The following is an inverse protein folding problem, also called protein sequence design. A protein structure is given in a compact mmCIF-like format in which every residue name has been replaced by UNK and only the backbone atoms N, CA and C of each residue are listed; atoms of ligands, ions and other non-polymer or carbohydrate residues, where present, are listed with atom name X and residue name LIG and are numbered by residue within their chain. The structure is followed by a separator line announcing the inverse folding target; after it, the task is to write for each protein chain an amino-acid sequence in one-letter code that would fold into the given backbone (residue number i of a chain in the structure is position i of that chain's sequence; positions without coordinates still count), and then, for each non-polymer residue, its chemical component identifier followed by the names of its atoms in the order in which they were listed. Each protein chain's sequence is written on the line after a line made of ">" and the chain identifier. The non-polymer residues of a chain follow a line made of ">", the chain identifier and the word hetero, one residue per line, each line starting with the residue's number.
data_IF_875113342573
#
_entry.id   IF_875113342573
#
_cell.length_a   1.000
_cell.length_b   1.000
_cell.length_c   1.000
_cell.angle_alpha   90.00
_cell.angle_beta   90.00
_cell.angle_gamma   90.00
#
_symmetry.space_group_name_H-M   'P 1'
#
loop_
_entity.id
_entity.type
_entity.pdbx_description
1 polymer ?
#
# COMPACT_ATOMS: atom_id res chain seq x y z
N UNK A 1 17.41 9.70 38.51
CA UNK A 1 15.68 9.83 38.01
C UNK A 1 15.98 8.38 36.76
N UNK A 2 14.76 7.44 36.57
CA UNK A 2 14.63 6.52 35.63
C UNK A 2 14.56 7.54 34.13
N UNK A 3 15.12 6.85 32.98
CA UNK A 3 15.02 7.04 31.65
C UNK A 3 15.06 6.04 30.34
N UNK A 4 14.07 6.18 29.31
CA UNK A 4 14.16 5.47 28.38
C UNK A 4 15.25 5.78 27.85
N UNK A 5 16.56 4.58 27.60
CA UNK A 5 17.45 4.54 26.85
C UNK A 5 17.43 4.23 25.68
N UNK A 6 17.95 4.27 24.62
CA UNK A 6 18.14 3.85 22.81
C UNK A 6 19.75 3.48 22.45
N UNK A 7 20.10 3.01 22.37
CA UNK A 7 21.51 2.04 21.71
C UNK A 7 21.23 2.26 20.93
N UNK A 8 22.29 2.30 19.56
CA UNK A 8 22.39 2.39 18.27
C UNK A 8 24.15 1.70 17.97
N UNK A 9 24.06 1.04 17.60
CA UNK A 9 25.53 0.64 17.43
C UNK A 9 25.30 0.34 15.59
N UNK A 10 26.86 0.43 14.85
CA UNK A 10 26.62 -0.03 13.90
C UNK A 10 27.30 0.86 12.55
N UNK A 11 26.85 0.55 11.38
CA UNK A 11 27.44 1.52 10.37
C UNK A 11 27.04 2.87 10.53
N UNK A 12 26.27 3.73 10.72
CA UNK A 12 25.08 4.27 10.85
C UNK A 12 26.09 5.64 12.28
N UNK A 13 27.24 5.02 13.26
CA UNK A 13 27.60 5.08 14.41
C UNK A 13 29.41 5.60 13.84
N UNK A 14 29.84 6.70 14.03
CA UNK A 14 31.20 6.42 13.71
C UNK A 14 31.58 7.40 14.94
N UNK A 15 33.18 6.93 15.18
CA UNK A 15 33.46 7.41 16.78
C UNK A 15 32.80 8.33 17.59
N UNK A 16 31.77 7.51 18.19
CA UNK A 16 30.65 7.82 18.92
C UNK A 16 29.68 8.58 18.76
N UNK A 17 29.64 8.93 17.02
CA UNK A 17 28.85 9.78 16.81
C UNK A 17 27.78 9.08 15.82
N UNK A 18 26.56 9.36 15.99
CA UNK A 18 25.24 9.11 14.86
C UNK A 18 24.82 10.05 14.37
N UNK A 19 24.67 9.47 12.93
CA UNK A 19 23.77 10.28 11.54
C UNK A 19 22.69 11.02 12.07
N UNK A 20 22.52 12.30 12.14
CA UNK A 20 21.36 13.04 12.55
C UNK A 20 20.02 12.34 11.97
N UNK A 21 19.86 12.10 10.17
CA UNK A 21 18.89 11.78 9.94
C UNK A 21 18.52 10.09 10.70
N UNK A 22 19.30 9.22 10.87
CA UNK A 22 19.18 7.95 11.69
C UNK A 22 18.67 8.30 12.91
N UNK A 23 19.57 8.89 13.84
CA UNK A 23 18.62 9.71 15.25
C UNK A 23 17.59 10.24 14.85
N UNK A 24 17.16 11.29 13.74
CA UNK A 24 15.55 11.59 13.48
C UNK A 24 14.24 10.56 13.67
N UNK A 25 15.06 9.61 12.49
CA UNK A 25 14.13 8.26 12.46
C UNK A 25 14.10 7.55 13.37
N UNK A 26 14.46 7.52 13.89
CA UNK A 26 14.38 6.62 15.57
C UNK A 26 13.27 6.73 16.29
N UNK A 27 13.99 8.45 16.87
CA UNK A 27 13.60 9.05 17.75
C UNK A 27 11.72 9.45 17.18
N UNK A 28 11.64 9.74 16.06
CA UNK A 28 9.97 9.97 15.37
C UNK A 28 9.54 8.73 15.24
N UNK A 29 9.92 7.56 14.53
CA UNK A 29 9.24 6.72 14.78
C UNK A 29 8.47 5.53 16.62
N UNK A 30 9.64 5.89 17.15
CA UNK A 30 9.73 5.37 18.63
C UNK A 30 8.68 6.47 19.64
N UNK A 31 8.75 7.77 19.10
CA UNK A 31 7.27 8.27 19.61
C UNK A 31 6.37 7.86 19.45
N UNK A 32 6.17 7.78 18.16
CA UNK A 32 4.67 7.55 17.51
C UNK A 32 4.29 5.99 17.80
N UNK A 33 4.92 5.55 18.46
CA UNK A 33 4.98 4.44 18.71
C UNK A 33 4.40 3.99 19.94
N UNK A 34 4.82 4.68 20.86
CA UNK A 34 4.51 5.14 22.42
C UNK A 34 2.96 5.70 22.25
N UNK A 35 2.54 6.34 21.00
CA UNK A 35 0.97 7.23 21.31
C UNK A 35 0.47 6.27 20.67
N UNK A 36 0.84 5.50 19.69
CA UNK A 36 -0.36 4.17 19.11
C UNK A 36 -0.44 2.91 20.31
N UNK A 37 0.73 2.76 21.32
CA UNK A 37 0.64 1.73 22.47
C UNK A 37 0.12 2.69 23.46
N UNK A 38 -0.30 3.62 23.80
CA UNK A 38 -0.72 4.22 25.27
C UNK A 38 -2.49 3.71 25.02
N UNK A 39 -3.04 3.24 26.09
CA UNK A 39 -4.84 3.52 26.38
C UNK A 39 -4.89 5.48 26.18
N UNK A 40 -6.11 4.79 25.89
CA UNK A 40 -7.24 5.61 25.47
C UNK A 40 -7.48 6.78 26.28
N UNK A 41 -6.99 6.17 27.51
CA UNK A 41 -7.67 7.64 28.86
C UNK A 41 -6.39 8.59 28.64
N UNK A 42 -4.92 7.96 28.38
CA UNK A 42 -3.61 8.56 29.27
C UNK A 42 -3.54 9.84 27.84
N UNK A 43 -3.46 10.79 28.80
CA UNK A 43 -3.12 12.21 28.10
C UNK A 43 -1.29 12.26 27.38
N UNK A 44 -1.60 12.20 25.94
CA UNK A 44 -0.35 12.26 25.43
C UNK A 44 1.15 13.10 26.12
N UNK A 45 1.24 13.79 26.82
CA UNK A 45 1.83 14.68 27.67
C UNK A 45 2.91 13.55 28.57
N UNK A 46 1.89 12.25 28.92
CA UNK A 46 2.83 11.27 29.66
C UNK A 46 3.73 10.65 29.14
N UNK A 47 3.78 10.57 27.96
CA UNK A 47 3.97 9.61 26.79
C UNK A 47 4.89 10.57 26.00
N UNK A 48 4.91 11.75 25.73
CA UNK A 48 5.93 12.72 24.71
C UNK A 48 6.91 12.76 25.56
N UNK A 49 8.14 12.37 24.67
CA UNK A 49 9.47 12.23 24.94
C UNK A 49 10.74 13.48 24.52
N UNK A 50 11.29 13.93 25.32
CA UNK A 50 11.98 14.67 25.12
C UNK A 50 13.53 14.24 25.06
N UNK A 51 14.48 14.54 24.77
CA UNK A 51 16.13 14.04 24.78
C UNK A 51 16.67 14.91 25.82
N UNK A 52 17.10 14.33 26.88
CA UNK A 52 17.49 15.23 27.56
C UNK A 52 19.20 14.03 27.89
N UNK A 53 19.15 12.99 27.47
CA UNK A 53 21.03 13.10 27.91
C UNK A 53 21.46 12.47 26.17
N UNK A 54 22.21 13.04 25.91
CA UNK A 54 23.43 12.79 24.97
C UNK A 54 24.76 13.31 25.13
N UNK A 55 25.55 12.23 25.67
CA UNK A 55 26.71 12.24 26.36
C UNK A 55 27.49 12.57 25.07
N UNK A 56 29.19 12.77 25.43
CA UNK A 56 29.60 13.30 24.28
C UNK A 56 30.02 12.13 23.65
N UNK A 57 29.81 11.95 21.90
CA UNK A 57 30.07 10.99 21.34
C UNK A 57 28.87 9.49 21.91
N UNK A 58 28.07 10.08 21.99
CA UNK A 58 26.48 8.98 22.09
C UNK A 58 26.21 8.42 20.66
N UNK A 59 26.36 7.38 20.77
CA UNK A 59 25.44 6.59 20.00
C UNK A 59 24.37 5.48 21.18
N UNK A 60 24.16 6.40 21.85
CA UNK A 60 23.43 6.09 23.50
C UNK A 60 22.45 7.41 24.03
N UNK A 61 21.25 7.61 24.04
CA UNK A 61 20.65 8.49 24.05
C UNK A 61 19.66 8.21 25.22
N UNK A 62 19.12 8.70 26.20
CA UNK A 62 18.04 8.75 26.91
C UNK A 62 16.97 10.01 27.24
N UNK A 63 16.03 9.38 26.78
CA UNK A 63 14.74 9.86 26.23
C UNK A 63 14.03 9.83 27.88
N UNK A 64 13.26 11.20 28.02
CA UNK A 64 12.35 11.11 28.81
C UNK A 64 10.85 12.11 28.96
N UNK A 65 9.63 11.72 29.19
CA UNK A 65 8.48 12.22 29.30
C UNK A 65 8.85 13.77 30.40
N UNK A 66 8.22 15.06 30.20
CA UNK A 66 7.83 16.54 31.20
C UNK A 66 7.47 15.81 32.46
N UNK A 67 6.36 14.98 32.27
CA UNK A 67 6.04 14.94 33.74
C UNK A 67 6.42 13.33 34.47
N UNK A 68 7.74 13.28 34.07
CA UNK A 68 8.35 12.38 34.94
C UNK A 68 8.72 12.48 35.96
N UNK A 69 8.44 13.88 36.62
CA UNK A 69 8.66 14.01 38.24
C UNK A 69 7.91 13.94 39.21
N UNK A 70 6.72 13.19 38.78
CA UNK A 70 5.85 12.53 40.01
C UNK A 70 5.52 11.01 40.32
N UNK A 71 6.29 10.25 39.49
CA UNK A 71 6.41 9.14 39.64
C UNK A 71 7.41 8.37 39.55
N UNK A 72 8.25 7.50 40.12
CA UNK A 72 9.09 6.88 39.73
C UNK A 72 8.85 5.60 38.92
N UNK A 73 8.93 6.08 37.24
CA UNK A 73 9.27 5.02 36.39
C UNK A 73 7.09 5.05 36.04
N UNK A 74 7.28 6.79 35.29
CA UNK A 74 5.97 6.56 34.64
C UNK A 74 5.21 6.15 33.59
N UNK A 75 4.47 6.33 33.08
CA UNK A 75 3.27 5.12 31.82
C UNK A 75 3.98 5.05 30.43
N UNK A 76 4.98 6.06 29.92
CA UNK A 76 6.18 5.60 29.47
C UNK A 76 7.18 4.42 29.62
N UNK A 77 7.64 4.56 30.95
CA UNK A 77 8.54 3.69 30.84
C UNK A 77 7.99 2.22 31.20
N UNK A 78 6.59 2.19 31.63
CA UNK A 78 6.09 1.04 31.72
C UNK A 78 5.71 0.60 30.43
N UNK A 79 4.53 1.26 29.95
CA UNK A 79 4.21 0.70 28.38
C UNK A 79 5.93 0.62 27.56
N UNK A 80 6.77 1.01 27.40
CA UNK A 80 8.24 0.42 26.92
C UNK A 80 8.48 -0.69 27.32
N UNK A 81 9.31 -0.98 28.48
CA UNK A 81 9.48 -1.73 29.00
C UNK A 81 8.39 -3.44 28.79
N UNK A 82 7.19 -3.35 29.29
CA UNK A 82 6.32 -4.07 29.25
C UNK A 82 6.24 -4.25 27.24
N UNK A 83 5.85 -3.54 26.93
CA UNK A 83 5.94 -3.96 25.09
C UNK A 83 7.44 -4.21 24.67
N UNK A 84 8.36 -3.97 24.96
CA UNK A 84 9.37 -4.18 24.59
C UNK A 84 10.35 -5.75 24.76
N UNK A 85 9.62 -6.15 26.17
CA UNK A 85 10.03 -7.45 26.57
C UNK A 85 9.21 -8.57 26.15
N UNK A 86 7.60 -8.16 26.00
CA UNK A 86 7.21 -8.76 25.33
C UNK A 86 7.60 -9.11 24.12
N UNK A 87 8.01 -8.78 22.94
CA UNK A 87 8.20 -8.25 21.53
C UNK A 87 9.83 -8.87 21.08
N UNK A 88 10.44 -8.66 22.19
CA UNK A 88 11.59 -8.75 22.01
C UNK A 88 11.77 -10.78 22.17
N UNK A 89 10.97 -11.20 23.08
CA UNK A 89 10.76 -12.64 23.07
C UNK A 89 9.80 -13.49 22.20
N UNK A 90 9.33 -12.52 21.24
CA UNK A 90 8.69 -13.32 20.17
C UNK A 90 9.74 -14.22 19.42
N UNK A 91 9.24 -15.47 19.21
CA UNK A 91 9.34 -16.65 18.11
C UNK A 91 8.83 -16.85 17.16
N UNK A 92 7.77 -16.41 16.81
CA UNK A 92 6.80 -16.67 15.56
C UNK A 92 6.14 -15.85 15.31
N UNK A 93 5.05 -15.68 14.14
CA UNK A 93 3.94 -15.04 13.65
C UNK A 93 3.14 -15.10 14.53
N UNK A 94 2.81 -15.80 14.86
CA UNK A 94 1.69 -16.31 15.74
C UNK A 94 1.15 -15.48 16.92
N UNK A 95 2.86 -15.45 17.84
CA UNK A 95 2.46 -14.76 18.94
C UNK A 95 2.68 -13.68 18.74
N UNK A 96 3.57 -13.07 17.83
CA UNK A 96 2.95 -11.24 17.29
C UNK A 96 1.96 -11.24 17.42
N UNK A 97 1.00 -11.48 16.69
CA UNK A 97 -0.34 -11.86 16.68
C UNK A 97 -1.47 -11.51 17.57
N UNK A 98 -0.97 -12.37 18.30
CA UNK A 98 -1.65 -12.53 19.60
C UNK A 98 -1.71 -11.24 20.56
N UNK A 99 -0.08 -10.60 20.48
CA UNK A 99 0.43 -9.70 21.39
C UNK A 99 -0.43 -8.41 20.54
N UNK A 100 -0.83 -8.42 18.84
CA UNK A 100 -1.28 -7.30 18.30
C UNK A 100 -3.09 -7.36 18.51
N UNK A 101 -3.38 -8.45 19.07
CA UNK A 101 -4.82 -8.89 18.76
C UNK A 101 -5.79 -7.78 19.94
N UNK A 102 -5.26 -6.98 20.88
CA UNK A 102 -5.14 -5.91 22.00
C UNK A 102 -5.06 -4.73 21.41
N UNK A 103 -5.18 -4.52 20.08
CA UNK A 103 -5.65 -3.24 19.82
C UNK A 103 -6.37 -3.56 18.23
N UNK A 104 -6.99 -2.62 17.96
CA UNK A 104 -7.70 -2.43 16.78
C UNK A 104 -6.73 -1.81 15.84
N UNK A 105 -7.20 -3.07 14.52
CA UNK A 105 -6.62 -3.26 13.27
C UNK A 105 -5.60 -2.08 13.10
N UNK A 106 -6.06 -1.26 12.47
CA UNK A 106 -5.35 0.18 11.44
C UNK A 106 -4.58 0.25 13.09
N UNK A 107 -4.37 0.44 14.22
CA UNK A 107 -3.49 0.58 15.39
C UNK A 107 -2.56 -0.94 15.47
N UNK A 108 -2.70 -1.53 14.81
CA UNK A 108 -1.74 -3.06 14.98
C UNK A 108 -1.21 -2.73 13.63
N UNK A 109 -1.62 -2.16 12.54
CA UNK A 109 -0.62 -1.68 11.51
C UNK A 109 0.68 -0.52 11.64
N UNK A 110 -0.49 0.33 12.44
CA UNK A 110 0.67 1.56 12.68
C UNK A 110 1.62 0.99 14.03
N UNK A 111 1.51 0.08 14.72
CA UNK A 111 2.50 -0.28 15.83
C UNK A 111 3.74 -1.37 15.01
N UNK A 112 2.93 -2.06 14.06
CA UNK A 112 3.80 -2.35 12.81
C UNK A 112 5.24 -1.90 12.17
N UNK A 113 3.92 -0.85 11.56
CA UNK A 113 4.95 -0.35 10.48
C UNK A 113 5.71 0.85 11.61
N UNK A 114 5.70 1.53 12.40
CA UNK A 114 6.77 1.97 13.16
C UNK A 114 7.77 1.29 14.42
N UNK A 115 7.84 -0.04 14.51
CA UNK A 115 8.43 -1.39 14.85
C UNK A 115 9.43 -1.39 13.80
N UNK A 116 8.97 -2.09 12.42
CA UNK A 116 9.86 -2.30 11.53
C UNK A 116 11.22 -1.41 11.43
N UNK A 117 10.53 0.23 11.31
CA UNK A 117 11.16 1.66 11.71
C UNK A 117 12.44 1.54 12.33
N UNK A 118 12.45 0.94 13.49
CA UNK A 118 13.29 0.88 14.52
C UNK A 118 13.44 0.02 14.64
N UNK A 119 13.72 -1.36 13.98
CA UNK A 119 14.46 -2.43 15.03
C UNK A 119 15.51 -2.35 13.99
N UNK A 120 16.36 -3.32 14.44
CA UNK A 120 17.87 -3.51 13.86
C UNK A 120 17.61 -4.22 12.38
N UNK A 121 18.99 -3.78 11.86
CA UNK A 121 19.01 -4.65 10.60
C UNK A 121 20.73 -5.10 10.68
N UNK A 122 21.23 -5.76 9.41
CA UNK A 122 22.61 -6.13 9.63
C UNK A 122 23.54 -4.84 9.70
N UNK A 123 22.88 -3.18 9.21
CA UNK A 123 23.74 -2.42 9.37
C UNK A 123 23.56 -1.53 10.58
N UNK A 124 22.30 -1.59 11.44
CA UNK A 124 22.67 -0.76 12.38
C UNK A 124 22.04 -1.97 13.34
N UNK A 125 22.27 -2.13 14.90
CA UNK A 125 22.23 -2.87 15.68
C UNK A 125 21.39 -1.97 16.89
N UNK A 126 20.31 -1.67 17.21
CA UNK A 126 19.47 -1.13 18.30
C UNK A 126 18.79 -2.00 19.93
N UNK A 127 19.30 -1.18 20.48
CA UNK A 127 18.87 -2.08 22.12
C UNK A 127 18.35 -0.82 22.67
N UNK A 128 17.18 -1.21 23.64
CA UNK A 128 16.07 -0.20 24.43
C UNK A 128 16.28 -0.94 26.12
N UNK A 129 17.05 0.05 27.06
CA UNK A 129 17.13 0.08 28.30
C UNK A 129 15.93 1.11 28.99
N UNK A 130 15.46 0.60 30.14
CA UNK A 130 14.75 1.64 31.24
C UNK A 130 15.71 1.61 32.56
N UNK A 131 15.98 2.63 32.81
CA UNK A 131 16.80 2.52 34.42
C UNK A 131 17.52 4.20 34.32
N UNK A 132 18.14 4.70 35.41
CA UNK A 132 19.01 5.17 35.60
C UNK A 132 20.45 5.21 34.68
N UNK A 133 20.89 4.86 34.84
CA UNK A 133 22.06 4.12 33.85
C UNK A 133 21.81 2.52 33.39
N UNK A 134 21.26 2.05 32.52
CA UNK A 134 21.09 0.68 32.63
C UNK A 134 22.42 -0.20 32.16
N UNK A 135 23.17 -1.20 32.31
CA UNK A 135 24.17 -1.90 32.49
C UNK A 135 24.04 -2.20 31.04
N UNK A 136 24.64 -3.18 30.84
CA UNK A 136 24.61 -3.96 28.93
C UNK A 136 23.36 -4.97 29.02
N UNK A 137 23.24 -5.73 30.19
CA UNK A 137 22.48 -6.86 30.70
C UNK A 137 21.12 -6.47 31.03
N UNK A 138 20.76 -5.21 30.80
CA UNK A 138 19.48 -4.22 31.11
C UNK A 138 18.76 -3.67 29.60
N UNK A 139 19.72 -3.75 28.83
CA UNK A 139 19.08 -3.73 27.35
C UNK A 139 18.68 -4.50 26.65
N UNK A 140 17.19 -4.49 26.16
CA UNK A 140 16.29 -5.49 25.56
C UNK A 140 17.23 -5.27 23.59
N UNK A 141 17.87 -6.02 23.62
CA UNK A 141 18.27 -6.19 22.19
C UNK A 141 17.26 -6.38 21.06
N UNK A 142 16.96 -5.87 20.09
CA UNK A 142 16.22 -6.22 18.61
C UNK A 142 16.73 -6.88 18.34
N UNK A 143 16.68 -8.10 17.96
CA UNK A 143 17.07 -9.13 17.08
C UNK A 143 17.03 -9.01 15.89
N UNK A 144 18.13 -8.67 14.79
CA UNK A 144 17.64 -8.45 13.08
C UNK A 144 16.82 -9.76 12.60
N UNK A 145 17.47 -10.71 13.13
CA UNK A 145 16.94 -11.98 12.53
C UNK A 145 15.01 -12.41 12.81
N UNK A 146 14.35 -11.30 13.50
CA UNK A 146 12.99 -11.10 14.32
C UNK A 146 12.25 -10.11 13.31
N UNK A 147 13.30 -9.01 12.73
CA UNK A 147 12.67 -7.99 11.73
C UNK A 147 11.75 -9.01 10.69
N UNK A 148 11.65 -9.97 10.36
CA UNK A 148 10.90 -10.60 9.20
C UNK A 148 9.90 -10.92 10.21
N UNK A 149 9.63 -11.61 11.34
CA UNK A 149 8.36 -11.61 11.34
C UNK A 149 7.15 -10.24 11.83
N UNK A 150 8.02 -8.95 12.12
CA UNK A 150 7.51 -7.80 12.14
C UNK A 150 6.89 -7.31 10.61
N UNK A 151 7.71 -7.75 9.45
CA UNK A 151 7.52 -7.12 8.09
C UNK A 151 6.71 -8.30 8.00
N UNK A 152 6.24 -9.44 7.88
CA UNK A 152 5.95 -10.06 7.31
C UNK A 152 4.45 -10.35 7.72
N UNK A 153 4.28 -9.96 8.90
CA UNK A 153 2.62 -9.68 9.83
C UNK A 153 2.50 -8.45 9.66
N UNK A 154 2.74 -7.49 9.01
CA UNK A 154 2.83 -6.31 8.37
C UNK A 154 2.34 -6.20 7.10
N UNK A 155 2.65 -6.98 6.65
CA UNK A 155 2.42 -7.45 4.96
C UNK A 155 0.70 -7.94 5.13
N UNK A 156 0.75 -9.16 5.80
CA UNK A 156 -0.36 -9.67 6.14
C UNK A 156 -1.73 -9.29 6.42
N UNK A 157 -1.43 -8.07 7.49
CA UNK A 157 -2.64 -7.20 7.95
C UNK A 157 -2.92 -6.50 6.91
N UNK A 158 -1.92 -5.62 5.88
CA UNK A 158 -1.84 -4.98 4.87
C UNK A 158 -3.18 -5.23 3.63
N UNK A 159 -2.71 -6.95 2.86
CA UNK A 159 -3.13 -7.75 2.35
C UNK A 159 -5.04 -7.54 2.28
N UNK A 160 -5.26 -7.17 3.64
CA UNK A 160 -6.78 -7.20 3.53
C UNK A 160 -7.26 -5.63 3.29
N UNK A 161 -6.68 -4.95 3.04
CA UNK A 161 -6.92 -3.63 2.46
C UNK A 161 -6.39 -3.49 1.01
N UNK A 162 -6.21 -4.85 -0.07
CA UNK A 162 -5.79 -4.76 -0.90
C UNK A 162 -7.28 -4.28 -2.44
N UNK A 163 -6.53 -3.42 -3.01
CA UNK A 163 -7.55 -3.17 -3.96
C UNK A 163 -6.96 -3.11 -5.62
N UNK A 164 -7.37 -3.51 -6.53
CA UNK A 164 -6.93 -3.25 -8.15
C UNK A 164 -7.00 -2.12 -8.56
N UNK A 165 -6.02 -1.56 -8.76
CA UNK A 165 -6.23 -0.05 -9.96
C UNK A 165 -5.45 -0.59 -11.61
N UNK A 166 -6.39 -0.28 -12.50
CA UNK A 166 -5.64 -0.41 -13.49
C UNK A 166 -5.07 0.82 -14.69
N UNK A 167 -4.14 0.66 -15.47
CA UNK A 167 -3.55 1.48 -16.12
C UNK A 167 -2.46 1.11 -16.97
N UNK A 168 -1.09 1.95 -17.39
CA UNK A 168 -0.33 1.39 -18.36
C UNK A 168 0.74 1.44 -17.24
N UNK A 169 1.86 0.78 -17.32
CA UNK A 169 3.09 1.05 -16.46
C UNK A 169 4.35 1.86 -17.87
N UNK A 170 4.49 3.16 -16.98
CA UNK A 170 5.59 4.07 -17.69
C UNK A 170 6.47 4.52 -16.43
N UNK A 171 7.51 5.29 -16.52
CA UNK A 171 8.65 5.77 -15.65
C UNK A 171 9.17 4.53 -15.03
N UNK A 172 9.58 3.48 -15.67
CA UNK A 172 10.31 1.96 -15.16
C UNK A 172 11.24 2.39 -14.78
N UNK A 173 11.64 2.01 -13.79
CA UNK A 173 13.09 2.46 -13.08
C UNK A 173 13.71 0.69 -12.64
N UNK A 174 14.01 0.23 -13.31
CA UNK A 174 14.61 -1.27 -13.05
C UNK A 174 16.19 -1.66 -12.46
N UNK A 175 16.85 -1.02 -12.91
CA UNK A 175 18.70 -0.91 -12.07
C UNK A 175 18.45 -0.52 -11.11
N UNK A 176 17.95 0.62 -10.53
CA UNK A 176 17.80 0.88 -9.01
C UNK A 176 17.45 0.23 -7.87
N UNK A 177 17.85 0.28 -7.09
CA UNK A 177 17.44 -0.33 -5.70
C UNK A 177 16.94 0.76 -4.45
N UNK A 178 15.57 0.62 -4.62
CA UNK A 178 14.44 0.14 -4.65
C UNK A 178 13.98 0.42 -5.96
N UNK A 179 13.53 -0.62 -6.68
CA UNK A 179 12.93 -0.87 -8.21
C UNK A 179 11.54 0.30 -8.24
N UNK A 180 11.55 1.04 -9.19
CA UNK A 180 10.43 2.07 -9.05
C UNK A 180 9.85 1.96 -10.44
N UNK A 181 8.25 2.09 -10.31
CA UNK A 181 7.57 2.39 -11.66
C UNK A 181 6.32 3.52 -11.33
N UNK A 182 5.91 4.07 -12.19
CA UNK A 182 4.53 4.95 -12.54
C UNK A 182 3.25 4.11 -13.07
N UNK A 183 2.63 4.51 -12.46
CA UNK A 183 0.92 3.40 -13.11
C UNK A 183 0.52 4.85 -13.68
N UNK A 184 0.08 5.06 -15.27
CA UNK A 184 -0.72 6.00 -15.49
C UNK A 184 -2.18 5.08 -15.57
N UNK A 185 -2.61 5.73 -14.73
CA UNK A 185 -4.24 5.49 -14.88
C UNK A 185 -5.43 5.30 -15.39
N UNK A 186 -6.42 4.53 -15.69
CA UNK A 186 -7.41 4.93 -16.18
C UNK A 186 -8.23 6.34 -16.12
N UNK A 187 -7.73 7.27 -15.36
CA UNK A 187 -8.48 8.55 -14.85
C UNK A 187 -7.34 9.25 -15.29
N UNK A 188 -6.50 9.21 -16.14
CA UNK A 188 -5.16 10.39 -16.43
C UNK A 188 -4.22 10.44 -15.28
N UNK A 189 -4.44 9.61 -13.87
CA UNK A 189 -3.54 9.84 -12.68
C UNK A 189 -1.82 9.21 -13.05
N UNK A 190 -1.02 9.32 -12.39
CA UNK A 190 0.46 8.78 -12.07
C UNK A 190 -0.04 8.33 -10.71
N UNK A 191 0.31 7.02 -10.28
CA UNK A 191 0.40 6.56 -8.91
C UNK A 191 2.04 5.63 -9.26
N UNK A 192 2.74 6.11 -7.80
CA UNK A 192 4.13 5.27 -7.19
C UNK A 192 4.22 3.97 -7.56
N UNK A 193 4.49 3.17 -7.57
CA UNK A 193 5.29 1.89 -6.75
C UNK A 193 6.88 1.96 -6.90
N UNK A 194 7.07 1.35 -5.75
CA UNK A 194 8.16 0.59 -5.38
C UNK A 194 8.56 -0.29 -4.78
N UNK A 195 9.33 -1.60 -5.49
CA UNK A 195 9.47 -2.71 -4.76
C UNK A 195 11.01 -2.78 -4.66
N UNK A 196 11.32 -4.43 -3.70
CA UNK A 196 12.30 -4.84 -3.92
C UNK A 196 12.46 -5.49 -4.29
N UNK A 197 13.26 -6.26 -5.63
CA UNK A 197 13.28 -7.22 -6.66
C UNK A 197 13.98 -8.55 -5.73
N UNK A 198 14.41 -8.29 -4.42
CA UNK A 198 14.96 -9.49 -3.65
C UNK A 198 14.15 -10.07 -2.97
N UNK A 199 12.87 -9.34 -2.39
CA UNK A 199 12.26 -9.84 -2.13
C UNK A 199 10.75 -10.76 -2.78
N UNK A 200 10.72 -9.99 -3.74
CA UNK A 200 9.59 -9.85 -5.20
C UNK A 200 10.68 -10.17 -6.52
N UNK A 201 11.13 -11.15 -6.46
CA UNK A 201 11.86 -11.77 -8.19
C UNK A 201 10.88 -11.40 -9.11
N UNK A 202 9.80 -12.28 -9.39
CA UNK A 202 8.61 -12.16 -9.89
C UNK A 202 8.03 -11.39 -10.65
N UNK A 203 7.97 -10.11 -9.71
CA UNK A 203 7.50 -8.44 -10.14
C UNK A 203 8.32 -7.95 -11.22
N UNK A 204 9.84 -8.11 -10.83
CA UNK A 204 10.71 -7.52 -12.01
C UNK A 204 10.57 -8.00 -13.72
N UNK A 205 10.19 -9.25 -13.25
CA UNK A 205 9.95 -9.98 -14.89
C UNK A 205 8.91 -9.78 -15.39
N UNK A 206 7.62 -9.38 -14.59
CA UNK A 206 6.63 -9.20 -14.77
C UNK A 206 6.54 -8.08 -15.78
N UNK A 207 6.56 -6.85 -14.81
CA UNK A 207 6.92 -5.43 -15.21
C UNK A 207 7.56 -5.54 -16.74
N UNK A 208 8.89 -6.06 -16.99
CA UNK A 208 9.34 -6.14 -18.16
C UNK A 208 8.36 -6.71 -19.27
N UNK A 209 7.26 -7.59 -18.77
CA UNK A 209 6.80 -8.43 -20.19
C UNK A 209 5.17 -6.83 -20.35
N UNK A 210 5.07 -6.27 -19.00
CA UNK A 210 4.22 -5.82 -19.59
C UNK A 210 4.07 -4.33 -19.48
N UNK A 211 5.04 -3.82 -20.17
CA UNK A 211 5.78 -2.42 -19.99
C UNK A 211 4.93 -1.80 -21.23
N UNK A 212 4.00 -0.37 -21.58
CA UNK A 212 3.40 -0.24 -22.29
C UNK A 212 2.18 -0.75 -22.31
N UNK A 213 1.96 -1.60 -21.31
CA UNK A 213 0.76 -2.82 -22.10
C UNK A 213 -0.35 -2.44 -21.01
N UNK A 214 -1.70 -2.13 -21.30
CA UNK A 214 -3.11 -2.12 -20.07
C UNK A 214 -2.74 -3.44 -19.00
N UNK A 215 -2.60 -3.13 -17.98
CA UNK A 215 -2.37 -3.78 -16.53
C UNK A 215 -3.36 -3.77 -15.35
N UNK A 216 -3.31 -4.47 -15.14
CA UNK A 216 -4.55 -4.66 -13.33
C UNK A 216 -3.39 -4.67 -12.57
N UNK A 217 -3.10 -3.65 -11.77
CA UNK A 217 -2.09 -3.66 -10.15
C UNK A 217 -2.72 -3.76 -9.25
N UNK A 218 -2.70 -5.48 -8.26
CA UNK A 218 -2.96 -5.78 -6.93
C UNK A 218 -1.77 -4.91 -6.42
N UNK A 219 -2.46 -4.39 -5.07
CA UNK A 219 -1.60 -3.79 -4.18
C UNK A 219 -2.71 -3.39 -3.22
N UNK A 220 -1.48 -2.22 -2.16
CA UNK A 220 -2.21 -1.38 -1.01
C UNK A 220 -1.85 -0.04 -1.42
N UNK A 221 -2.72 0.23 -1.92
CA UNK A 221 -2.90 1.98 -2.10
C UNK A 221 -2.93 2.97 -1.28
N UNK A 222 -1.52 3.95 -0.94
CA UNK A 222 -2.21 5.19 -0.17
C UNK A 222 -2.30 6.24 -1.14
N UNK A 223 -3.83 6.35 -0.81
CA UNK A 223 -4.63 7.50 -2.13
C UNK A 223 -3.89 8.99 -1.66
N UNK A 224 -3.61 9.13 -0.46
CA UNK A 224 -3.32 11.00 0.04
C UNK A 224 -2.09 10.85 -0.93
N UNK A 225 -1.20 9.73 -0.21
CA UNK A 225 0.42 10.07 -1.00
C UNK A 225 0.62 9.52 -2.78
N UNK A 226 -0.76 8.95 -3.82
CA UNK A 226 -0.67 8.44 -4.61
C UNK A 226 0.37 6.85 -5.01
N UNK A 227 0.44 6.59 -4.04
CA UNK A 227 1.61 5.59 -3.79
C UNK A 227 1.35 4.11 -3.07
N UNK A 228 1.51 2.90 -3.98
CA UNK A 228 1.04 1.69 -3.37
C UNK A 228 2.73 1.21 -2.18
N UNK A 229 1.89 1.17 -1.06
CA UNK A 229 2.68 0.44 -0.08
C UNK A 229 3.15 -0.76 -0.34
N UNK A 230 1.93 -1.40 -0.87
CA UNK A 230 2.64 -2.08 -1.30
C UNK A 230 2.36 -3.20 -2.65
N UNK A 231 2.67 -3.74 -3.67
CA UNK A 231 2.27 -4.80 -4.33
C UNK A 231 2.81 -5.81 -4.15
N UNK A 232 1.36 -6.43 -4.87
CA UNK A 232 0.93 -8.02 -4.75
C UNK A 232 1.18 -8.67 -5.84
N UNK A 233 0.87 -8.25 -7.16
CA UNK A 233 0.96 -9.10 -8.45
C UNK A 233 0.55 -7.57 -9.21
N UNK A 234 1.39 -8.09 -10.67
CA UNK A 234 0.88 -7.50 -11.87
C UNK A 234 -0.27 -8.26 -12.73
N UNK A 235 -0.73 -8.09 -13.39
CA UNK A 235 -1.62 -8.74 -14.20
C UNK A 235 -2.26 -8.30 -15.91
N UNK A 236 -2.07 -8.29 -16.89
CA UNK A 236 -2.13 -8.15 -18.09
C UNK A 236 -3.73 -7.97 -18.32
N UNK A 237 -4.05 -6.63 -18.26
CA UNK A 237 -5.41 -6.04 -18.43
C UNK A 237 -5.98 -6.40 -19.93
N UNK A 238 -6.08 -7.70 -21.06
CA UNK A 238 -6.89 -8.14 -21.96
C UNK A 238 -8.41 -7.62 -22.00
N UNK A 239 -8.78 -7.99 -21.44
CA UNK A 239 -10.42 -7.99 -21.19
C UNK A 239 -11.31 -6.81 -20.39
N UNK A 240 -12.30 -6.12 -20.80
CA UNK A 240 -13.06 -5.86 -19.20
C UNK A 240 -14.53 -6.22 -19.46
N UNK A 241 -15.09 -6.28 -18.52
CA UNK A 241 -16.74 -6.66 -18.62
C UNK A 241 -17.37 -5.56 -18.54
N UNK A 242 -18.24 -5.27 -19.16
CA UNK A 242 -19.86 -4.24 -19.13
C UNK A 242 -20.72 -4.59 -19.21
N UNK A 243 -21.35 -4.04 -17.88
CA UNK A 243 -22.47 -4.58 -17.50
C UNK A 243 -23.61 -3.30 -17.77
N UNK A 244 -23.21 -1.95 -18.04
CA UNK A 244 -23.94 -1.53 -18.42
C UNK A 244 -23.46 -0.20 -19.84
N UNK A 245 -23.49 0.28 -20.71
CA UNK A 245 -23.28 0.66 -21.69
C UNK A 245 -23.82 2.07 -21.78
N UNK A 246 -23.57 3.35 -21.18
CA UNK A 246 -24.57 4.78 -21.35
C UNK A 246 -25.69 4.37 -19.88
N UNK A 247 -26.97 4.33 -20.83
CA UNK A 247 -28.19 4.37 -19.84
C UNK A 247 -28.51 2.63 -20.07
N UNK A 248 -28.01 1.90 -21.15
CA UNK A 248 -28.81 0.87 -21.43
C UNK A 248 -28.04 -0.22 -20.11
N UNK A 249 -29.21 -1.19 -19.86
CA UNK A 249 -28.55 -2.52 -18.60
C UNK A 249 -28.59 -3.53 -19.74
N UNK A 250 -27.64 -4.19 -19.49
CA UNK A 250 -27.26 -5.81 -20.11
C UNK A 250 -27.78 -6.85 -19.05
N UNK A 251 -28.28 -7.54 -20.27
CA UNK A 251 -28.41 -9.18 -19.70
C UNK A 251 -27.34 -10.09 -19.08
N UNK A 252 -26.06 -9.41 -19.61
CA UNK A 252 -25.10 -10.17 -19.85
C UNK A 252 -23.77 -9.55 -19.92
N UNK A 253 -22.77 -9.28 -19.13
CA UNK A 253 -21.86 -8.51 -19.31
C UNK A 253 -20.96 -8.88 -20.97
N UNK A 254 -20.98 -7.55 -21.67
CA UNK A 254 -20.24 -7.79 -22.82
C UNK A 254 -18.53 -7.52 -22.26
N UNK A 255 -17.46 -8.49 -23.07
CA UNK A 255 -16.48 -8.30 -23.24
C UNK A 255 -16.54 -7.54 -24.13
N UNK A 256 -15.41 -6.44 -23.78
CA UNK A 256 -14.52 -5.32 -24.65
C UNK A 256 -12.75 -6.01 -24.38
N UNK A 257 -12.29 -5.93 -25.48
CA UNK A 257 -10.83 -6.20 -25.64
C UNK A 257 -10.07 -5.24 -25.26
N UNK A 258 -9.41 -4.56 -24.47
CA UNK A 258 -8.50 -3.61 -23.84
C UNK A 258 -6.85 -3.22 -25.05
N UNK A 259 -7.01 -2.38 -25.38
CA UNK A 259 -5.75 -1.90 -26.12
C UNK A 259 -5.54 -1.07 -25.79
N UNK A 260 -4.05 -0.60 -25.57
CA UNK A 260 -3.12 0.74 -25.48
C UNK A 260 -1.90 0.71 -26.64
N UNK A 261 -2.41 1.73 -27.27
CA UNK A 261 -1.20 2.05 -28.65
C UNK A 261 -1.34 3.67 -28.94
N UNK A 262 -0.50 4.10 -29.37
CA UNK A 262 0.45 5.27 -29.38
C UNK A 262 -0.50 6.32 -28.36
N UNK A 263 -0.81 5.83 -27.36
CA UNK A 263 -1.20 6.74 -25.89
C UNK A 263 -2.74 6.78 -26.08
N UNK A 264 -3.64 6.08 -27.02
CA UNK A 264 -4.88 6.16 -27.09
C UNK A 264 -5.52 4.38 -26.26
N UNK A 265 -6.56 4.96 -25.93
CA UNK A 265 -7.35 3.47 -25.19
C UNK A 265 -8.04 3.13 -26.38
N UNK A 266 -8.34 1.72 -26.46
CA UNK A 266 -9.38 1.14 -27.31
C UNK A 266 -9.96 0.05 -27.02
N UNK A 267 -11.22 0.33 -26.83
CA UNK A 267 -12.02 -0.92 -26.38
C UNK A 267 -12.59 -1.31 -27.50
N UNK A 268 -12.38 -2.85 -27.91
CA UNK A 268 -12.66 -3.43 -29.11
C UNK A 268 -13.63 -4.58 -29.17
N UNK A 269 -15.18 -4.70 -29.48
CA UNK A 269 -16.06 -5.69 -29.23
C UNK A 269 -15.98 -6.03 -30.74
N UNK A 270 -15.62 -7.41 -31.24
CA UNK A 270 -15.82 -7.30 -32.91
C UNK A 270 -17.05 -8.03 -32.89
N UNK A 271 -17.42 -8.53 -32.17
CA UNK A 271 -19.22 -9.31 -32.46
C UNK A 271 -20.28 -8.61 -32.16
N UNK A 272 -20.28 -7.63 -32.10
CA UNK A 272 -21.17 -6.06 -32.39
C UNK A 272 -20.50 -5.13 -33.13
N UNK A 273 -19.26 -5.14 -33.67
CA UNK A 273 -18.65 -4.15 -34.38
C UNK A 273 -18.55 -3.07 -33.58
N UNK A 274 -18.41 -2.55 -32.08
CA UNK A 274 -18.24 -1.63 -31.25
C UNK A 274 -16.91 -1.43 -31.01
N UNK A 275 -16.82 -0.39 -31.00
CA UNK A 275 -15.30 0.45 -30.57
C UNK A 275 -15.48 2.13 -29.86
N UNK A 276 -14.67 2.26 -28.84
CA UNK A 276 -14.52 3.07 -28.08
C UNK A 276 -13.08 3.12 -27.90
N UNK A 277 -12.76 4.61 -28.00
CA UNK A 277 -11.30 5.53 -28.17
C UNK A 277 -11.06 6.56 -27.57
N UNK A 278 -10.25 6.36 -27.05
CA UNK A 278 -9.93 7.90 -25.84
C UNK A 278 -8.53 8.15 -25.36
N UNK A 279 -7.93 9.04 -24.91
CA UNK A 279 -6.68 9.32 -24.17
C UNK A 279 -6.81 9.15 -22.97
N UNK A 280 -7.89 8.26 -22.49
CA UNK A 280 -8.17 7.55 -20.98
C UNK A 280 -9.06 6.46 -21.19
N UNK A 281 -9.11 5.41 -20.30
CA UNK A 281 -10.14 4.62 -20.83
C UNK A 281 -11.50 5.44 -20.19
N UNK A 282 -11.86 6.14 -19.85
CA UNK A 282 -12.98 6.73 -19.13
C UNK A 282 -13.57 7.37 -20.23
N UNK A 283 -12.47 7.96 -21.01
CA UNK A 283 -12.90 8.78 -22.59
C UNK A 283 -13.47 7.46 -24.02
N UNK A 284 -12.41 6.23 -23.93
CA UNK A 284 -12.74 5.31 -24.58
C UNK A 284 -14.28 4.66 -24.16
N UNK A 285 -14.54 4.74 -22.93
CA UNK A 285 -15.82 4.36 -22.55
C UNK A 285 -16.89 5.31 -22.92
N UNK A 286 -16.94 6.29 -22.57
CA UNK A 286 -17.54 7.43 -23.27
C UNK A 286 -17.84 7.48 -24.75
N UNK A 287 -16.99 7.65 -25.20
CA UNK A 287 -17.15 7.08 -26.92
C UNK A 287 -17.61 5.88 -27.11
N UNK A 288 -17.16 4.90 -26.40
CA UNK A 288 -18.52 3.84 -26.74
C UNK A 288 -19.72 3.91 -26.53
N UNK A 289 -19.77 4.60 -25.22
CA UNK A 289 -21.76 4.69 -24.81
C UNK A 289 -22.19 5.77 -26.32
N UNK A 290 -21.45 6.99 -27.04
CA UNK A 290 -21.82 7.84 -27.97
C UNK A 290 -22.12 6.60 -29.19
N UNK A 291 -21.63 5.80 -29.69
CA UNK A 291 -21.45 4.58 -30.82
C UNK A 291 -22.52 3.58 -30.18
N UNK A 292 -22.53 2.84 -28.79
CA UNK A 292 -23.43 2.30 -28.83
C UNK A 292 -24.84 3.04 -28.89
N UNK A 293 -25.07 3.98 -28.33
CA UNK A 293 -26.37 4.63 -28.66
C UNK A 293 -26.59 4.79 -29.63
N UNK A 294 -25.79 5.63 -30.45
CA UNK A 294 -26.04 5.58 -32.12
C UNK A 294 -26.29 4.35 -32.56
N UNK A 295 -25.82 3.23 -32.45
CA UNK A 295 -26.28 1.71 -32.83
C UNK A 295 -28.24 1.07 -32.40
N UNK A 296 -28.12 1.89 -30.96
CA UNK A 296 -29.54 1.48 -30.84
C UNK A 296 -30.51 2.25 -31.51
N UNK A 297 -30.35 3.65 -31.74
CA UNK A 297 -31.19 4.29 -32.43
C UNK A 297 -31.39 4.12 -33.97
N UNK A 298 -30.32 4.02 -34.93
CA UNK A 298 -30.07 3.36 -36.13
C UNK A 298 -30.65 1.70 -36.25
N UNK A 299 -30.82 1.46 -35.23
CA UNK A 299 -30.64 -0.06 -35.56
C UNK A 299 -32.66 -1.01 -34.71
N UNK A 300 -32.38 -0.57 -33.79
CA UNK A 300 -33.19 -1.01 -32.73
C UNK A 300 -34.89 -0.33 -33.03
N UNK A 301 -34.46 0.94 -33.56
CA UNK A 301 -36.06 1.81 -33.15
C UNK A 301 -36.11 1.53 -34.83
N UNK A 302 -35.40 1.15 -35.60
CA UNK A 302 -35.79 1.63 -37.39
C UNK A 302 -36.61 0.19 -37.78
N UNK A 303 -37.37 0.52 -38.13
CA UNK A 303 -38.60 -0.23 -39.19
C UNK A 303 -37.88 -1.29 -39.30
N UNK A 304 -38.36 -2.83 -39.67
CA UNK A 304 -37.77 -4.00 -40.12
C UNK A 304 -38.01 -3.76 -41.70
N UNK A 305 -38.58 -3.53 -42.27
CA UNK A 305 -39.04 -3.09 -43.99
C UNK A 305 -37.51 -1.88 -44.04
N UNK A 306 -36.88 -1.31 -43.37
CA UNK A 306 -36.07 -0.21 -43.76
C UNK A 306 -34.56 -0.67 -43.69
N UNK A 307 -34.32 -1.94 -43.09
CA UNK A 307 -33.43 -2.63 -42.29
C UNK A 307 -32.89 -3.84 -43.77
N UNK A 308 -31.64 -3.60 -44.01
CA UNK A 308 -30.43 -4.58 -44.84
C UNK A 308 -30.78 -6.23 -43.89
N UNK A 309 -30.84 -7.31 -44.46
CA UNK A 309 -30.37 -8.55 -43.73
C UNK A 309 -29.61 -8.29 -42.67
N UNK A 310 -28.22 -8.20 -43.08
CA UNK A 310 -27.03 -7.47 -41.80
C UNK A 310 -27.47 -6.67 -40.90
N UNK A 311 -28.64 -5.52 -40.90
CA UNK A 311 -28.42 -5.04 -39.71
C UNK A 311 -29.68 -5.59 -39.08
N UNK A 312 -30.97 -6.25 -39.85
CA UNK A 312 -32.19 -7.34 -38.91
C UNK A 312 -31.06 -8.31 -38.00
N UNK A 313 -30.19 -8.78 -38.85
CA UNK A 313 -29.25 -9.70 -37.16
C UNK A 313 -28.57 -9.15 -36.35
N UNK A 314 -28.42 -7.88 -36.26
CA UNK A 314 -27.60 -6.97 -35.40
C UNK A 314 -28.90 -6.73 -34.98
N UNK A 315 -30.07 -5.87 -34.80
CA UNK A 315 -30.97 -6.20 -34.43
C UNK A 315 -31.49 -7.37 -33.55
N UNK A 316 -31.47 -8.07 -33.94
CA UNK A 316 -31.63 -9.07 -33.30
C UNK A 316 -30.56 -9.44 -32.10
N UNK A 317 -29.39 -9.32 -32.49
CA UNK A 317 -28.69 -9.58 -31.32
C UNK A 317 -28.81 -8.56 -29.93
N UNK A 318 -28.97 -7.41 -30.19
CA UNK A 318 -29.10 -6.02 -29.50
C UNK A 318 -30.46 -6.51 -28.75
N UNK A 319 -31.26 -6.98 -29.10
CA UNK A 319 -33.02 -6.95 -28.15
C UNK A 319 -32.23 -8.15 -27.40
N UNK A 320 -31.58 -9.51 -27.73
CA UNK A 320 -30.95 -10.54 -26.99
C UNK A 320 -29.92 -10.21 -25.78
N UNK A 321 -29.15 -8.99 -26.06
CA UNK A 321 -28.48 -8.32 -24.61
C UNK A 321 -28.95 -7.29 -23.97
N UNK A 322 -30.02 -6.65 -24.69
CA UNK A 322 -30.90 -5.93 -23.86
C UNK A 322 -31.43 -5.94 -22.93
N UNK A 323 -31.83 -5.76 -21.49
CA UNK A 323 -32.91 -5.95 -20.61
C UNK A 323 -34.27 -5.75 -20.49
N UNK A 324 -35.18 -6.02 -20.07
CA UNK A 324 -36.86 -6.33 -20.29
C UNK A 324 -36.84 -4.66 -20.29
N UNK A 325 -36.30 -3.67 -19.54
CA UNK A 325 -36.90 -2.25 -19.10
C UNK A 325 -36.50 -1.54 -20.55
N UNK A 326 -35.51 -1.84 -20.98
CA UNK A 326 -34.49 -0.88 -22.45
C UNK A 326 -34.98 -1.10 -24.21
N UNK A 327 -36.37 -1.80 -23.75
CA UNK A 327 -37.05 -2.49 -25.11
C UNK A 327 -38.45 -1.34 -25.71
N UNK A 328 -38.60 -0.35 -24.78
CA UNK A 328 -40.03 0.33 -24.79
C UNK A 328 -39.96 1.26 -26.17
#
# INVERSE_FOLDING_TARGET
>A
MKKIWIKVEGRDVRGHKIKVLTLSHILSNFQRLLYDLKPRRLKSDYVTLYLENFERGSAVFGVNPLTCHLTDGGPAHDITLRFFKKISNVNSKDELKEILSKFPEYKAINILKRLEKIWSDDDNHISIGVGENPTDAEYIYLNPKKRRYIKDTYVEYLKKYQTEVYGTLTRVELDREPNTFGLYTMDGKIIKGEFDPRENPDLKEKIKKLLEEPVKVIGVLNENKKKFEIILDFQPLKEIELYEIGQYKLKEPLKFKVIYDDKVWYLDNRELNLVGCGNTLEDAIKDLEEEFDFMIEEYLYEGDENLHESALRLKKKLKEILGEGDLG
#
